data_IF_897116728406
#
_entry.id   IF_897116728406
#
_cell.length_a   1.000
_cell.length_b   1.000
_cell.length_c   1.000
_cell.angle_alpha   90.00
_cell.angle_beta   90.00
_cell.angle_gamma   90.00
#
_symmetry.space_group_name_H-M   'P 1'
#
loop_
_entity.id
_entity.type
_entity.pdbx_description
1 polymer ?
#
# COMPACT_ATOMS: atom_id res chain seq x y z
N UNK A 1 -2.76 15.00 1.35
CA UNK A 1 -3.55 14.32 2.57
C UNK A 1 -4.36 15.25 3.71
N UNK A 2 -5.76 14.85 3.95
CA UNK A 2 -6.17 15.98 5.14
C UNK A 2 -6.68 15.05 6.02
N UNK A 3 -7.04 15.54 7.02
CA UNK A 3 -7.96 15.64 8.41
C UNK A 3 -6.98 13.53 8.78
N UNK A 4 -5.92 13.38 9.14
CA UNK A 4 -5.16 11.98 9.48
C UNK A 4 -6.16 11.70 10.94
N UNK A 5 -6.49 10.41 11.35
CA UNK A 5 -7.12 9.94 12.27
C UNK A 5 -6.63 8.61 12.62
N UNK A 6 -6.52 8.62 13.74
CA UNK A 6 -5.95 7.21 13.88
C UNK A 6 -7.24 5.93 14.60
N UNK A 7 -7.13 5.13 13.45
CA UNK A 7 -8.61 4.34 13.70
C UNK A 7 -8.44 2.75 14.34
N UNK A 8 -7.02 2.36 14.84
CA UNK A 8 -6.76 1.30 15.22
C UNK A 8 -4.98 1.47 16.04
N UNK A 9 -4.91 1.00 17.24
CA UNK A 9 -3.29 0.94 17.51
C UNK A 9 -2.31 -0.34 18.23
N UNK A 10 -1.86 -0.97 17.76
CA UNK A 10 -1.10 -2.23 18.41
C UNK A 10 0.21 -1.64 19.01
N UNK A 11 0.68 -2.60 20.11
CA UNK A 11 2.12 -2.37 20.04
C UNK A 11 3.37 -2.47 19.06
N UNK A 12 2.73 -2.71 17.74
CA UNK A 12 3.71 -2.86 16.41
C UNK A 12 3.21 -1.39 15.61
N UNK A 13 2.28 -1.32 15.52
CA UNK A 13 1.82 -0.42 14.48
C UNK A 13 0.72 0.50 14.95
N UNK A 14 0.30 1.40 13.83
CA UNK A 14 -0.71 2.20 13.81
C UNK A 14 -1.26 2.32 12.65
N UNK A 15 -2.90 2.14 12.64
CA UNK A 15 -4.11 2.09 11.47
C UNK A 15 -4.15 3.48 11.18
N UNK A 16 -3.67 4.41 10.21
CA UNK A 16 -4.22 5.61 9.96
C UNK A 16 -4.98 5.68 9.08
N UNK A 17 -6.10 6.58 8.77
CA UNK A 17 -6.70 7.35 7.70
C UNK A 17 -6.53 8.24 7.78
N UNK A 18 -6.72 9.09 6.47
CA UNK A 18 -6.64 10.14 5.87
C UNK A 18 -7.78 10.47 4.24
N UNK A 19 -7.84 11.71 4.45
CA UNK A 19 -8.73 11.85 2.99
C UNK A 19 -7.94 12.57 1.92
N UNK A 20 -8.19 11.75 0.79
CA UNK A 20 -6.83 11.88 -0.38
C UNK A 20 -7.78 11.95 -1.72
N UNK A 21 -7.90 13.28 -2.43
CA UNK A 21 -9.09 13.07 -4.01
C UNK A 21 -9.79 12.44 -3.58
N UNK A 22 -10.73 12.68 -2.52
CA UNK A 22 -12.55 12.59 -2.37
C UNK A 22 -12.49 10.76 -2.05
N UNK A 23 -11.42 10.20 -1.94
CA UNK A 23 -11.43 8.74 -0.96
C UNK A 23 -10.63 8.70 0.48
N UNK A 24 -10.71 8.14 1.38
CA UNK A 24 -10.16 7.55 2.39
C UNK A 24 -9.34 6.54 2.55
N UNK A 25 -7.73 6.92 2.37
CA UNK A 25 -6.64 5.83 2.32
C UNK A 25 -6.28 5.53 3.59
N UNK A 26 -5.94 4.19 3.75
CA UNK A 26 -5.70 3.96 5.29
C UNK A 26 -4.29 3.11 4.50
N UNK A 27 -3.56 3.78 5.80
CA UNK A 27 -1.92 3.77 6.30
C UNK A 27 -1.66 2.58 7.40
N UNK A 28 -0.40 2.00 6.88
CA UNK A 28 -0.02 1.40 8.39
C UNK A 28 0.99 2.01 8.64
N UNK A 29 1.61 2.62 9.99
CA UNK A 29 2.97 3.06 9.90
C UNK A 29 2.86 2.05 11.09
N UNK A 30 4.17 1.84 11.03
CA UNK A 30 5.08 0.93 11.72
C UNK A 30 5.95 1.57 12.98
N UNK A 31 6.30 1.00 14.04
CA UNK A 31 7.23 1.63 15.02
C UNK A 31 8.50 1.72 14.62
N UNK A 32 8.94 0.75 13.96
CA UNK A 32 10.52 1.30 13.22
C UNK A 32 11.14 2.37 12.19
N UNK A 33 9.13 3.12 11.69
CA UNK A 33 9.14 4.22 10.57
C UNK A 33 8.70 3.75 9.15
N UNK A 34 8.57 2.56 9.34
CA UNK A 34 7.86 2.09 7.60
C UNK A 34 6.72 2.47 7.80
N UNK A 35 6.49 2.48 6.20
CA UNK A 35 5.02 3.29 6.28
C UNK A 35 4.46 2.32 5.25
N UNK A 36 3.50 1.74 5.03
CA UNK A 36 2.55 0.90 4.38
C UNK A 36 1.05 1.52 4.09
N UNK A 37 0.73 1.48 2.58
CA UNK A 37 -0.80 1.96 2.00
C UNK A 37 -1.37 0.59 2.23
N UNK A 38 -2.80 0.62 2.01
CA UNK A 38 -3.59 -0.17 1.66
C UNK A 38 -3.88 -0.27 0.49
N UNK A 39 -3.30 -1.32 -0.26
CA UNK A 39 -3.24 -1.69 -1.59
C UNK A 39 -4.86 -1.77 -1.82
N UNK A 40 -5.65 -1.05 -1.99
CA UNK A 40 -7.21 -1.69 -2.18
C UNK A 40 -7.98 -0.51 -3.49
N UNK A 41 -9.23 -0.44 -3.62
CA UNK A 41 -9.79 0.12 -4.73
C UNK A 41 -9.73 1.75 -4.72
N UNK A 42 -9.85 1.93 -3.17
CA UNK A 42 -9.55 3.68 -3.31
C UNK A 42 -8.21 4.33 -3.31
N UNK A 43 -7.18 3.51 -2.97
CA UNK A 43 -6.14 3.36 -3.68
C UNK A 43 -5.57 3.96 -5.15
N UNK A 44 -6.10 2.67 -5.54
CA UNK A 44 -5.98 2.78 -6.94
C UNK A 44 -7.11 3.83 -7.85
N UNK A 45 -7.72 4.42 -7.77
CA UNK A 45 -9.13 5.37 -7.56
C UNK A 45 -8.57 7.12 -7.43
N UNK A 46 -7.85 7.19 -6.75
CA UNK A 46 -6.92 8.01 -5.87
C UNK A 46 -6.46 8.24 -6.84
N UNK A 47 -5.19 7.58 -7.42
CA UNK A 47 -4.29 7.67 -8.18
C UNK A 47 -4.68 7.69 -9.79
N UNK A 48 -6.20 7.72 -10.32
CA UNK A 48 -6.85 7.63 -11.73
C UNK A 48 -6.79 6.27 -12.30
N UNK A 49 -6.90 5.43 -11.88
CA UNK A 49 -7.18 3.69 -11.78
C UNK A 49 -8.46 3.82 -11.92
N UNK A 50 -9.35 2.74 -12.65
CA UNK A 50 -10.44 2.24 -12.37
C UNK A 50 -10.38 1.31 -11.00
N UNK A 51 -9.23 0.53 -10.97
CA UNK A 51 -9.43 -0.12 -10.22
C UNK A 51 -7.78 -0.71 -9.95
N UNK A 52 -7.39 -1.53 -8.97
CA UNK A 52 -6.27 -2.35 -8.71
C UNK A 52 -5.75 -3.55 -9.77
N UNK A 53 -6.92 -3.59 -10.88
CA UNK A 53 -6.08 -4.88 -11.98
C UNK A 53 -6.00 -3.59 -12.96
N UNK A 54 -6.84 -2.62 -13.43
CA UNK A 54 -6.59 -1.63 -13.99
C UNK A 54 -5.05 -0.90 -13.74
N UNK A 55 -4.91 -0.55 -12.50
CA UNK A 55 -3.40 -0.46 -11.82
C UNK A 55 -2.16 -0.91 -12.20
N UNK A 56 -2.83 -2.19 -11.79
CA UNK A 56 -1.78 -3.89 -12.56
C UNK A 56 -1.57 -3.52 -13.88
N UNK A 57 -2.46 -3.50 -14.58
CA UNK A 57 -2.09 -3.05 -15.96
C UNK A 57 -1.51 -2.57 -16.55
N UNK A 58 -1.54 -1.40 -16.39
CA UNK A 58 -0.84 -0.03 -16.70
C UNK A 58 0.44 0.15 -16.12
N UNK A 59 0.76 -0.28 -14.92
CA UNK A 59 1.83 -0.62 -14.03
C UNK A 59 2.86 -1.55 -14.52
N UNK A 60 3.07 -1.90 -15.48
CA UNK A 60 4.08 -3.41 -15.77
C UNK A 60 5.52 -3.65 -14.34
N UNK A 61 5.91 -2.44 -13.82
CA UNK A 61 6.98 -2.54 -13.05
C UNK A 61 6.11 -3.07 -11.34
N UNK A 62 5.11 -2.63 -11.47
CA UNK A 62 3.99 -3.11 -9.83
C UNK A 62 3.89 -4.97 -10.20
N UNK A 63 3.27 -5.02 -11.59
CA UNK A 63 2.85 -6.48 -11.86
C UNK A 63 4.38 -7.17 -12.09
N UNK A 64 5.57 -6.90 -12.49
CA UNK A 64 6.34 -7.96 -12.05
C UNK A 64 6.84 -7.79 -10.99
N UNK A 65 6.69 -6.51 -9.95
CA UNK A 65 6.94 -6.82 -8.48
C UNK A 65 6.10 -7.78 -8.35
N UNK A 66 4.78 -7.59 -8.05
CA UNK A 66 4.03 -9.05 -7.46
C UNK A 66 4.09 -10.41 -7.65
N UNK A 67 4.64 -10.54 -9.28
CA UNK A 67 4.65 -11.91 -9.56
C UNK A 67 6.08 -12.24 -8.81
N UNK A 68 6.88 -11.62 -8.95
CA UNK A 68 8.23 -11.87 -8.34
C UNK A 68 8.27 -12.12 -6.71
N UNK A 69 7.66 -11.43 -6.48
CA UNK A 69 7.46 -11.29 -4.91
C UNK A 69 6.54 -11.38 -4.13
N UNK A 70 5.20 -11.45 -4.67
CA UNK A 70 4.19 -12.08 -4.16
C UNK A 70 3.45 -14.04 -4.67
N UNK A 71 4.35 -13.84 -5.88
CA UNK A 71 3.97 -15.33 -6.71
C UNK A 71 3.00 -14.99 -7.47
N UNK A 72 1.84 -13.83 -7.84
CA UNK A 72 1.06 -13.31 -8.68
C UNK A 72 -0.06 -12.88 -7.88
N UNK A 73 -0.10 -13.57 -6.26
CA UNK A 73 -0.93 -12.67 -4.96
C UNK A 73 -0.75 -10.88 -4.96
N UNK A 74 -2.14 -10.57 -5.56
CA UNK A 74 -2.08 -8.83 -4.59
C UNK A 74 -2.01 -8.90 -3.49
N UNK A 75 -1.24 -8.07 -2.64
CA UNK A 75 -0.28 -7.89 -1.65
C UNK A 75 -1.84 -6.61 -0.60
N UNK A 76 -2.31 -7.47 0.20
CA UNK A 76 -3.00 -6.30 1.04
C UNK A 76 -2.84 -4.88 1.30
N UNK A 77 -1.21 -4.86 0.89
CA UNK A 77 -0.45 -3.51 1.82
C UNK A 77 0.46 -3.21 0.90
N UNK A 78 1.01 -2.15 1.06
CA UNK A 78 1.97 -2.11 -0.19
C UNK A 78 2.88 -0.79 0.67
N UNK A 79 4.50 -0.82 0.91
CA UNK A 79 5.43 0.16 0.96
C UNK A 79 5.51 1.10 0.15
N UNK A 80 5.78 2.13 0.50
CA UNK A 80 6.17 3.35 -0.24
C UNK A 80 7.92 3.51 0.02
N UNK A 81 8.90 3.38 -0.15
CA UNK A 81 10.17 3.84 -0.16
C UNK A 81 10.45 4.83 -0.91
N UNK A 82 11.12 6.12 -0.47
CA UNK A 82 11.59 7.30 -1.36
C UNK A 82 10.26 7.09 -2.81
N UNK A 83 9.41 7.23 -2.54
CA UNK A 83 8.16 7.31 -3.65
C UNK A 83 8.36 6.07 -4.55
N UNK A 84 8.53 4.58 -4.31
CA UNK A 84 8.53 3.53 -4.83
C UNK A 84 8.32 2.94 -4.45
N UNK A 85 7.31 2.03 -4.88
CA UNK A 85 6.20 0.80 -4.65
C UNK A 85 7.38 -0.25 -4.44
N UNK A 86 7.28 -0.87 -3.14
CA UNK A 86 7.89 -1.67 -2.56
C UNK A 86 7.20 -2.99 -1.84
N UNK A 87 7.53 -4.09 -1.68
CA UNK A 87 6.77 -5.02 -1.70
C UNK A 87 7.56 -5.92 -0.72
N UNK A 88 6.58 -5.66 0.79
CA UNK A 88 7.20 -6.64 2.11
C UNK A 88 7.56 -7.88 1.62
N UNK A 89 8.07 -8.71 1.07
CA UNK A 89 8.67 -9.88 1.85
C UNK A 89 8.95 -10.40 2.97
N UNK A 90 8.39 -11.52 2.95
CA UNK A 90 9.01 -12.38 4.86
C UNK A 90 9.74 -13.35 3.89
N UNK A 91 10.51 -13.16 2.57
CA UNK A 91 11.50 -14.06 2.30
C UNK A 91 12.91 -14.15 3.60
N UNK A 92 12.96 -14.66 4.37
CA UNK A 92 14.08 -14.61 5.00
C UNK A 92 15.43 -15.18 3.74
N UNK A 93 16.11 -14.38 3.74
CA UNK A 93 17.48 -14.85 3.13
C UNK A 93 18.25 -15.58 3.85
N UNK A 94 17.83 -17.79 3.44
CA UNK A 94 18.51 -18.86 4.14
C UNK A 94 19.57 -18.50 3.82
#
# INVERSE_FOLDING_TARGET
>A
MKNPRIINETPEYKIIQADFEGTVQTFRQWKDGLVEVKFDQDWAVANGYKSIADMIEQQPQIRYQINMYCGGITPEWIAIVNGEFMIKTNIQAN
#
